data_IF_310899947707
#
_entry.id   IF_310899947707
#
_cell.length_a   1.000
_cell.length_b   1.000
_cell.length_c   1.000
_cell.angle_alpha   90.00
_cell.angle_beta   90.00
_cell.angle_gamma   90.00
#
_symmetry.space_group_name_H-M   'P 1'
#
loop_
_entity.id
_entity.type
_entity.pdbx_description
1 polymer ?
#
# COMPACT_ATOMS: atom_id res chain seq x y z
N UNK A 1 -30.74 -10.77 -16.61
CA UNK A 1 -30.10 -9.09 -16.89
C UNK A 1 -30.61 -8.31 -16.45
N UNK A 2 -31.74 -7.83 -16.55
CA UNK A 2 -32.88 -6.43 -16.27
C UNK A 2 -33.00 -6.20 -14.93
N UNK A 3 -33.51 -7.26 -14.17
CA UNK A 3 -33.08 -7.47 -12.97
C UNK A 3 -32.02 -7.07 -11.88
N UNK A 4 -30.54 -7.97 -12.84
CA UNK A 4 -29.57 -7.07 -11.92
C UNK A 4 -29.41 -6.00 -12.18
N UNK A 5 -29.59 -4.85 -13.33
CA UNK A 5 -29.25 -3.51 -13.20
C UNK A 5 -30.72 -2.97 -12.87
N UNK A 6 -31.71 -3.24 -12.47
CA UNK A 6 -32.44 -2.44 -11.87
C UNK A 6 -31.91 -2.61 -10.27
N UNK A 7 -31.40 -3.56 -9.53
CA UNK A 7 -30.79 -3.79 -8.24
C UNK A 7 -29.50 -2.80 -8.19
N UNK A 8 -29.18 -2.89 -9.32
CA UNK A 8 -27.76 -1.81 -9.40
C UNK A 8 -28.14 -0.33 -9.68
N UNK A 9 -28.89 0.11 -10.51
CA UNK A 9 -29.40 1.10 -10.09
C UNK A 9 -29.89 1.50 -8.58
N UNK A 10 -30.84 0.85 -8.48
CA UNK A 10 -31.36 1.38 -6.73
C UNK A 10 -30.24 1.43 -6.00
N UNK A 11 -29.23 0.39 -5.78
CA UNK A 11 -28.05 0.53 -4.70
C UNK A 11 -27.34 1.78 -4.85
N UNK A 12 -26.91 2.25 -6.44
CA UNK A 12 -25.73 3.28 -6.84
C UNK A 12 -26.78 4.72 -6.22
N UNK A 13 -28.27 4.23 -6.65
CA UNK A 13 -29.20 5.29 -5.89
C UNK A 13 -29.42 5.67 -4.22
N UNK A 14 -28.96 4.37 -3.65
CA UNK A 14 -29.10 4.76 -2.26
C UNK A 14 -27.84 5.25 -1.34
N UNK A 15 -26.71 5.12 -2.15
CA UNK A 15 -25.55 5.99 -1.86
C UNK A 15 -25.51 7.64 -1.95
N UNK A 16 -25.45 8.20 -0.69
CA UNK A 16 -25.34 9.58 0.42
C UNK A 16 -24.56 10.15 -0.21
N UNK A 17 -24.01 10.76 -1.00
CA UNK A 17 -22.79 11.66 -1.31
C UNK A 17 -22.60 13.06 -0.60
N UNK A 18 -23.60 13.52 -0.08
CA UNK A 18 -23.60 14.62 0.88
C UNK A 18 -23.31 14.20 2.55
N UNK A 19 -24.06 13.16 2.53
CA UNK A 19 -23.72 12.19 3.63
C UNK A 19 -22.22 11.89 4.04
N UNK A 20 -21.16 11.15 3.04
CA UNK A 20 -20.51 10.77 3.03
C UNK A 20 -19.39 12.23 3.03
N UNK A 21 -19.75 13.25 2.34
CA UNK A 21 -19.04 14.59 2.31
C UNK A 21 -19.05 14.85 3.74
N UNK A 22 -20.01 15.08 4.30
CA UNK A 22 -19.76 15.04 5.89
C UNK A 22 -18.86 14.19 6.62
N UNK A 23 -19.04 12.87 6.06
CA UNK A 23 -18.10 11.89 6.90
C UNK A 23 -17.15 12.16 7.18
N UNK A 24 -16.48 12.19 5.45
CA UNK A 24 -15.09 12.88 5.01
C UNK A 24 -14.38 13.85 6.26
N UNK A 25 -15.57 15.02 6.03
CA UNK A 25 -14.91 16.58 6.25
C UNK A 25 -15.01 16.30 8.23
N UNK A 26 -15.60 15.47 9.23
CA UNK A 26 -15.54 15.09 10.10
C UNK A 26 -14.12 14.20 10.37
N UNK A 27 -13.75 12.97 9.73
CA UNK A 27 -12.59 12.48 9.98
C UNK A 27 -11.67 13.16 9.79
N UNK A 28 -11.89 14.14 8.72
CA UNK A 28 -10.46 15.04 8.20
C UNK A 28 -10.37 15.73 9.53
N UNK A 29 -10.79 16.75 9.95
CA UNK A 29 -10.92 17.37 10.78
C UNK A 29 -10.56 16.76 12.96
N UNK A 30 -10.23 15.48 12.73
CA UNK A 30 -9.83 14.75 13.78
C UNK A 30 -8.05 14.43 13.50
N UNK A 31 -7.27 15.32 13.61
CA UNK A 31 -5.48 14.91 13.51
C UNK A 31 -5.86 13.26 13.62
N UNK A 32 -4.66 12.86 12.96
CA UNK A 32 -4.50 11.30 13.34
C UNK A 32 -3.09 11.11 12.88
N UNK A 33 -2.22 11.92 13.16
CA UNK A 33 -0.91 11.10 12.70
C UNK A 33 -0.44 9.96 13.23
N UNK A 34 -0.07 9.70 12.87
CA UNK A 34 0.79 7.65 12.94
C UNK A 34 1.55 7.79 14.21
N UNK A 35 0.47 6.54 15.34
CA UNK A 35 1.15 6.77 16.57
C UNK A 35 0.29 7.25 17.64
N UNK A 36 -1.09 8.27 16.82
CA UNK A 36 -2.15 9.17 17.52
C UNK A 36 -3.86 8.92 17.30
N UNK A 37 -3.66 7.87 16.76
CA UNK A 37 -4.97 7.55 15.81
C UNK A 37 -5.98 6.80 17.03
N UNK A 38 -5.80 7.07 18.05
CA UNK A 38 -6.81 6.88 19.49
C UNK A 38 -8.21 7.67 18.83
N UNK A 39 -8.00 8.91 18.88
CA UNK A 39 -9.70 9.98 19.00
C UNK A 39 -10.22 9.38 17.29
N UNK A 40 -9.42 9.27 16.19
CA UNK A 40 -10.32 8.87 14.97
C UNK A 40 -10.24 7.64 14.89
N UNK A 41 -9.77 6.48 15.66
CA UNK A 41 -10.51 5.06 15.84
C UNK A 41 -11.83 5.11 16.52
N UNK A 42 -11.84 6.10 17.84
CA UNK A 42 -12.93 5.95 18.73
C UNK A 42 -14.52 6.52 17.70
N UNK A 43 -13.61 7.82 16.66
CA UNK A 43 -15.13 8.10 16.12
C UNK A 43 -15.51 7.38 14.72
N UNK A 44 -14.35 6.75 14.44
CA UNK A 44 -14.86 5.93 13.53
C UNK A 44 -15.80 5.01 13.71
N UNK A 45 -15.25 3.94 14.69
CA UNK A 45 -15.84 2.99 15.78
C UNK A 45 -17.44 2.95 15.68
N UNK A 46 -17.85 4.53 16.63
CA UNK A 46 -19.12 4.93 16.84
C UNK A 46 -20.17 5.70 15.55
N UNK A 47 -19.30 5.35 14.35
CA UNK A 47 -20.06 5.70 13.08
C UNK A 47 -20.78 4.03 12.98
N UNK A 48 -19.54 3.16 13.07
CA UNK A 48 -20.17 1.75 12.67
C UNK A 48 -21.46 1.34 13.77
N UNK A 49 -20.48 2.04 15.03
CA UNK A 49 -22.29 1.15 15.94
C UNK A 49 -23.14 2.19 15.54
N UNK A 50 -22.99 2.91 15.24
CA UNK A 50 -24.91 4.38 14.65
C UNK A 50 -25.24 3.40 13.63
N UNK A 51 -24.67 3.18 12.79
CA UNK A 51 -24.93 2.31 11.42
C UNK A 51 -25.20 0.86 11.75
N UNK A 52 -25.24 0.73 13.33
CA UNK A 52 -25.60 -0.76 14.01
C UNK A 52 -24.55 -1.97 12.87
N UNK A 53 -23.40 -1.91 13.19
CA UNK A 53 -23.11 -2.92 12.51
C UNK A 53 -22.30 -3.21 14.33
N UNK A 54 -21.87 -4.20 14.80
CA UNK A 54 -21.05 -4.76 15.71
C UNK A 54 -19.70 -4.51 15.42
N UNK A 55 -18.78 -3.63 16.43
CA UNK A 55 -17.44 -3.41 16.27
C UNK A 55 -16.27 -4.27 16.95
N UNK A 56 -15.58 -5.44 15.94
CA UNK A 56 -14.37 -5.85 16.93
C UNK A 56 -12.99 -5.10 17.08
N UNK A 57 -12.61 -5.28 17.68
CA UNK A 57 -11.66 -3.51 18.09
C UNK A 57 -10.45 -4.55 18.67
N UNK A 58 -9.57 -4.22 17.87
CA UNK A 58 -8.23 -5.12 17.93
C UNK A 58 -7.39 -3.76 18.18
N UNK A 59 -6.72 -4.28 19.75
CA UNK A 59 -6.19 -3.26 20.50
C UNK A 59 -4.35 -3.86 19.40
N UNK A 60 -3.76 -2.37 18.81
CA UNK A 60 -2.33 -2.53 18.17
C UNK A 60 -1.40 -2.33 19.33
N UNK A 61 -1.58 -1.35 19.56
CA UNK A 61 -0.93 -0.34 21.18
C UNK A 61 -1.94 0.32 21.71
N UNK A 62 -1.23 0.56 22.76
CA UNK A 62 -2.19 1.36 23.97
C UNK A 62 -3.11 2.55 22.84
N UNK A 63 -4.67 2.67 23.43
CA UNK A 63 -5.28 3.19 22.88
C UNK A 63 -5.15 3.43 21.31
N UNK A 64 -4.60 2.57 20.28
CA UNK A 64 -4.87 2.23 18.96
C UNK A 64 -5.05 1.31 18.72
N UNK A 65 -6.58 1.31 17.59
CA UNK A 65 -7.21 -0.02 17.50
C UNK A 65 -7.48 -0.62 15.92
N UNK A 66 -7.18 -1.58 15.03
CA UNK A 66 -7.62 -1.83 14.13
C UNK A 66 -8.93 -1.81 14.62
N UNK A 67 -10.31 -1.68 13.42
CA UNK A 67 -11.85 -1.73 13.66
C UNK A 67 -11.56 -2.62 12.43
N UNK A 68 -12.60 -3.77 13.18
CA UNK A 68 -13.57 -4.51 12.32
C UNK A 68 -15.23 -4.78 12.20
N UNK A 69 -15.53 -4.93 10.91
CA UNK A 69 -16.98 -4.93 11.05
C UNK A 69 -17.29 -5.74 9.85
N UNK A 70 -18.56 -6.36 9.87
CA UNK A 70 -19.08 -7.65 9.19
C UNK A 70 -20.76 -7.06 8.76
N UNK A 71 -20.91 -7.09 7.19
CA UNK A 71 -22.42 -7.14 6.81
C UNK A 71 -22.58 -8.86 6.45
N UNK A 72 -23.23 -9.55 7.50
CA UNK A 72 -23.12 -10.94 7.22
C UNK A 72 -24.14 -11.36 5.93
N UNK A 73 -23.46 -11.79 5.07
CA UNK A 73 -23.90 -12.58 4.13
C UNK A 73 -25.04 -14.04 4.51
N UNK A 74 -25.61 -14.56 3.39
CA UNK A 74 -26.64 -15.96 3.63
C UNK A 74 -25.62 -17.35 3.73
N UNK A 75 -24.41 -16.91 3.49
CA UNK A 75 -23.61 -18.06 3.32
C UNK A 75 -22.73 -18.66 1.91
N UNK A 76 -23.37 -18.24 1.05
CA UNK A 76 -23.46 -19.13 0.08
C UNK A 76 -22.68 -18.18 -1.32
N UNK A 77 -21.74 -17.53 -0.69
CA UNK A 77 -20.97 -16.65 -1.80
C UNK A 77 -19.47 -16.38 -1.17
N UNK A 78 -18.68 -15.98 -2.06
CA UNK A 78 -17.08 -15.45 -1.80
C UNK A 78 -16.88 -13.93 -0.95
N UNK A 79 -16.53 -14.25 -0.23
CA UNK A 79 -16.39 -12.69 0.90
C UNK A 79 -14.99 -11.77 0.84
N UNK A 80 -15.36 -10.23 0.22
CA UNK A 80 -14.97 -9.25 -0.03
C UNK A 80 -14.94 -8.54 1.36
N UNK A 81 -13.42 -8.16 1.66
CA UNK A 81 -13.31 -7.05 2.40
C UNK A 81 -12.76 -5.67 1.92
N UNK A 82 -13.43 -4.64 2.79
CA UNK A 82 -12.86 -3.47 2.54
C UNK A 82 -11.96 -2.91 3.32
N UNK A 83 -10.39 -2.39 2.80
CA UNK A 83 -9.60 -2.10 3.75
C UNK A 83 -9.19 -0.06 3.28
N UNK A 84 -8.68 -0.02 4.62
CA UNK A 84 -7.81 0.94 4.51
C UNK A 84 -7.20 1.85 5.83
N UNK A 85 -6.86 2.62 5.83
CA UNK A 85 -6.11 3.11 7.49
C UNK A 85 -6.81 4.58 7.67
N UNK A 86 -6.27 4.44 9.17
CA UNK A 86 -6.96 5.89 9.50
C UNK A 86 -5.96 7.08 9.79
N UNK A 87 -4.33 6.61 10.11
CA UNK A 87 -3.38 7.28 10.48
C UNK A 87 -3.29 7.99 8.78
N UNK A 88 -2.41 8.99 9.11
CA UNK A 88 -1.64 9.87 8.12
C UNK A 88 -0.05 10.29 8.31
N UNK A 89 0.42 10.92 7.72
CA UNK A 89 1.79 11.62 7.84
C UNK A 89 1.21 12.28 8.85
N UNK A 90 2.41 13.82 9.45
CA UNK A 90 2.44 14.55 10.15
C UNK A 90 1.46 15.71 9.51
N UNK A 91 0.90 16.87 9.76
CA UNK A 91 -0.19 17.81 9.22
C UNK A 91 1.02 19.14 8.45
N UNK A 92 2.19 19.27 8.90
CA UNK A 92 2.89 20.02 8.47
C UNK A 92 2.17 21.50 8.54
N UNK A 93 2.52 21.68 7.17
CA UNK A 93 2.20 22.90 6.45
C UNK A 93 0.64 22.77 5.82
N UNK A 94 0.15 21.65 5.87
CA UNK A 94 -1.00 21.65 5.22
C UNK A 94 -1.79 22.18 5.23
N UNK A 95 -2.84 22.50 4.57
CA UNK A 95 -3.89 23.67 4.52
C UNK A 95 -4.96 23.11 5.31
N UNK A 96 -5.83 24.03 6.38
CA UNK A 96 -6.77 23.34 7.25
C UNK A 96 -8.12 22.85 6.26
N UNK A 97 -8.39 21.77 7.39
CA UNK A 97 -9.67 21.26 6.50
C UNK A 97 -11.49 22.11 6.54
N UNK A 98 -11.57 22.62 5.01
CA UNK A 98 -12.45 23.19 4.67
C UNK A 98 -13.05 22.34 3.43
N UNK A 99 -14.54 22.60 3.00
CA UNK A 99 -14.94 22.47 1.70
C UNK A 99 -14.77 23.68 0.81
N UNK A 100 -14.71 23.25 -0.21
CA UNK A 100 -14.74 24.31 -1.43
C UNK A 100 -15.08 23.90 -3.05
N UNK A 101 -16.18 23.86 -3.46
CA UNK A 101 -17.45 23.25 -4.16
C UNK A 101 -16.82 22.11 -3.85
N UNK A 102 -16.30 21.11 -5.23
CA UNK A 102 -16.46 19.98 -5.43
C UNK A 102 -15.35 18.85 -4.25
N UNK A 103 -14.42 20.13 -3.42
CA UNK A 103 -13.73 20.02 -2.81
C UNK A 103 -13.00 19.90 -1.64
N UNK A 104 -12.89 19.15 -0.57
CA UNK A 104 -12.32 18.79 0.46
C UNK A 104 -10.78 19.07 0.62
N UNK A 105 -10.51 19.87 1.14
CA UNK A 105 -9.05 20.14 1.61
C UNK A 105 -8.62 19.54 3.35
N UNK A 106 -7.33 19.46 3.30
CA UNK A 106 -6.79 18.86 4.50
C UNK A 106 -5.90 17.44 4.33
N UNK A 107 -5.45 17.61 5.74
CA UNK A 107 -4.31 16.56 5.51
C UNK A 107 -5.13 14.63 5.87
N UNK A 108 -4.72 14.00 5.31
CA UNK A 108 -5.85 12.72 5.48
C UNK A 108 -7.20 12.62 4.30
N UNK A 109 -7.26 14.10 3.68
CA UNK A 109 -8.56 13.89 2.61
C UNK A 109 -8.78 12.90 1.65
N UNK A 110 -7.08 13.16 0.94
CA UNK A 110 -7.22 12.02 -0.24
C UNK A 110 -6.48 10.68 0.39
N UNK A 111 -5.65 10.77 1.27
CA UNK A 111 -4.98 9.97 1.69
C UNK A 111 -4.81 9.70 3.43
N UNK A 112 -5.89 8.51 3.68
CA UNK A 112 -7.02 7.72 2.56
C UNK A 112 -8.39 8.09 3.55
N UNK A 113 -8.19 9.34 4.94
CA UNK A 113 -9.88 9.14 5.71
C UNK A 113 -11.27 9.42 4.49
N UNK A 114 -11.12 10.28 3.65
CA UNK A 114 -11.96 10.69 2.20
C UNK A 114 -12.63 9.48 2.08
N UNK A 115 -11.78 7.97 1.77
CA UNK A 115 -11.92 6.86 1.31
C UNK A 115 -12.76 6.43 1.86
N UNK A 116 -12.42 6.45 3.21
CA UNK A 116 -12.68 5.83 4.76
C UNK A 116 -14.21 6.06 4.54
N UNK A 117 -14.66 7.38 4.66
CA UNK A 117 -15.80 8.05 4.84
C UNK A 117 -16.77 7.48 3.94
N UNK A 118 -15.91 7.15 2.38
CA UNK A 118 -16.96 6.18 1.52
C UNK A 118 -16.70 4.73 1.51
N UNK A 119 -16.38 4.15 2.01
CA UNK A 119 -16.27 3.03 2.95
C UNK A 119 -17.64 2.65 3.96
N UNK A 120 -17.20 3.28 4.65
CA UNK A 120 -18.94 3.69 5.58
C UNK A 120 -20.03 4.27 4.82
N UNK A 121 -20.10 4.74 3.86
CA UNK A 121 -21.48 5.17 2.94
C UNK A 121 -21.56 3.89 2.27
N UNK A 122 -20.80 2.82 1.81
CA UNK A 122 -20.91 2.01 1.02
C UNK A 122 -21.82 0.96 1.75
N UNK A 123 -21.11 0.91 3.19
CA UNK A 123 -22.09 0.09 4.15
C UNK A 123 -23.51 0.53 4.54
N UNK A 124 -23.48 1.53 4.74
CA UNK A 124 -25.18 2.50 4.77
C UNK A 124 -25.80 2.24 3.75
N UNK A 125 -25.51 2.32 2.30
CA UNK A 125 -26.17 2.60 1.30
C UNK A 125 -26.78 0.77 0.83
N UNK A 126 -25.73 -0.29 1.59
CA UNK A 126 -25.99 -1.56 1.33
C UNK A 126 -27.55 -1.89 2.77
N UNK A 127 -26.80 -1.31 3.63
CA UNK A 127 -28.08 -1.93 5.19
C UNK A 127 -29.34 -1.24 4.21
N UNK A 128 -29.50 0.48 4.06
CA UNK A 128 -31.01 1.18 3.75
C UNK A 128 -31.69 0.11 2.35
N UNK A 129 -30.60 -0.49 1.38
CA UNK A 129 -31.32 -0.65 0.27
C UNK A 129 -31.73 -2.24 0.50
N UNK A 130 -31.78 -2.68 1.53
CA UNK A 130 -32.45 -4.32 2.14
C UNK A 130 -31.68 -5.30 1.49
N UNK A 131 -30.68 -5.07 0.57
CA UNK A 131 -30.32 -6.17 -0.21
C UNK A 131 -29.39 -6.93 0.85
N UNK A 132 -29.64 -8.16 0.37
CA UNK A 132 -28.76 -9.60 1.28
C UNK A 132 -27.65 -9.87 -0.10
N UNK A 133 -26.11 -9.86 0.38
CA UNK A 133 -25.86 -10.98 -0.27
C UNK A 133 -25.03 -12.01 0.24
N UNK A 134 -24.73 -12.52 -1.15
CA UNK A 134 -24.59 -14.18 -0.53
C UNK A 134 -23.47 -14.91 0.28
N UNK A 135 -21.94 -14.12 -0.02
CA UNK A 135 -21.10 -14.22 1.06
C UNK A 135 -21.00 -12.66 1.79
N UNK A 136 -20.23 -13.22 2.79
CA UNK A 136 -19.71 -11.68 3.47
C UNK A 136 -19.20 -10.46 3.04
N UNK A 137 -19.40 -9.12 3.58
CA UNK A 137 -18.67 -8.26 3.36
C UNK A 137 -18.00 -7.67 4.98
N UNK A 138 -16.97 -8.01 4.72
CA UNK A 138 -16.05 -7.24 5.69
C UNK A 138 -15.49 -5.83 5.53
N UNK A 139 -15.33 -5.25 6.34
CA UNK A 139 -14.89 -4.02 6.55
C UNK A 139 -13.34 -4.08 7.50
N UNK A 140 -12.46 -3.41 7.33
CA UNK A 140 -11.19 -3.25 8.01
C UNK A 140 -10.34 -1.84 7.97
N UNK A 141 -10.63 -0.96 8.99
CA UNK A 141 -9.82 0.35 9.40
C UNK A 141 -8.82 0.07 10.54
N UNK A 142 -7.44 0.45 9.50
CA UNK A 142 -6.10 -0.22 10.61
C UNK A 142 -5.62 1.38 10.31
N UNK A 143 -4.45 1.20 11.76
CA UNK A 143 -3.67 1.97 11.78
C UNK A 143 -2.60 1.90 11.72
N UNK A 144 -1.29 2.54 11.77
CA UNK A 144 0.20 2.40 11.87
C UNK A 144 0.68 2.38 10.03
N UNK A 145 -0.25 2.60 9.04
CA UNK A 145 0.34 2.58 7.66
C UNK A 145 1.29 3.56 7.42
N UNK A 146 1.51 4.32 8.20
CA UNK A 146 2.19 5.86 7.04
C UNK A 146 3.67 6.18 7.48
N UNK A 147 4.09 5.89 8.77
CA UNK A 147 4.89 6.12 9.37
C UNK A 147 5.91 4.76 9.57
N UNK A 148 7.04 5.19 9.53
CA UNK A 148 8.02 3.75 9.74
C UNK A 148 7.83 3.52 10.87
N UNK A 149 8.01 4.26 12.18
CA UNK A 149 7.86 4.32 13.48
C UNK A 149 6.90 3.24 13.79
N UNK A 150 5.77 3.45 13.19
CA UNK A 150 4.70 2.23 13.80
C UNK A 150 5.06 1.14 13.03
N UNK A 151 6.26 0.73 12.40
CA UNK A 151 7.08 -0.69 11.91
C UNK A 151 5.49 -1.79 11.44
N UNK A 152 4.71 -0.95 11.13
CA UNK A 152 3.18 -1.14 9.99
C UNK A 152 2.31 -2.67 11.18
N UNK A 153 2.39 -2.14 12.19
CA UNK A 153 1.76 -2.47 13.51
C UNK A 153 0.54 -2.69 12.91
N UNK A 154 -0.32 -2.39 12.60
CA UNK A 154 -1.98 -2.27 12.35
C UNK A 154 -2.13 -3.25 10.89
N UNK A 155 -1.15 -2.95 9.86
CA UNK A 155 -1.34 -4.17 8.82
C UNK A 155 -0.68 -5.53 9.49
N UNK A 156 0.12 -5.44 10.29
CA UNK A 156 0.82 -6.71 10.33
C UNK A 156 -0.34 -7.72 11.54
N UNK A 157 -1.05 -6.94 12.44
CA UNK A 157 -1.89 -7.18 13.14
C UNK A 157 -3.17 -7.49 12.29
N UNK A 158 -3.09 -6.95 11.56
CA UNK A 158 -4.82 -7.51 10.39
C UNK A 158 -4.04 -9.06 9.94
N UNK A 159 -2.96 -8.99 9.05
CA UNK A 159 -2.08 -10.32 8.91
C UNK A 159 -2.57 -11.53 9.77
N UNK A 160 -2.63 -11.30 11.03
CA UNK A 160 -2.40 -12.23 12.41
C UNK A 160 -3.49 -12.74 12.44
N UNK A 161 -4.57 -11.59 12.46
CA UNK A 161 -5.96 -11.71 12.95
C UNK A 161 -7.39 -12.44 11.96
N UNK A 162 -6.28 -12.27 10.51
CA UNK A 162 -6.77 -12.85 9.06
C UNK A 162 -6.18 -14.57 9.61
N UNK A 163 -4.92 -14.57 9.46
CA UNK A 163 -4.42 -15.91 9.51
C UNK A 163 -5.17 -16.62 10.77
N UNK A 164 -5.53 -16.05 11.80
CA UNK A 164 -5.71 -16.71 12.81
C UNK A 164 -7.90 -17.24 12.76
N UNK A 165 -7.93 -16.65 11.69
CA UNK A 165 -9.54 -16.77 11.34
C UNK A 165 -10.56 -16.24 12.42
N UNK A 166 -10.08 -14.97 13.22
CA UNK A 166 -10.50 -13.56 13.89
C UNK A 166 -11.40 -12.84 12.19
N UNK A 167 -10.71 -12.78 11.25
CA UNK A 167 -11.65 -11.99 10.55
C UNK A 167 -11.61 -13.13 9.08
N UNK A 168 -12.43 -12.72 7.91
CA UNK A 168 -12.54 -13.32 6.69
C UNK A 168 -12.52 -12.26 5.62
N UNK A 169 -12.84 -12.94 4.42
CA UNK A 169 -12.29 -12.30 3.24
C UNK A 169 -11.39 -12.64 2.26
N UNK A 170 -11.80 -13.30 1.03
CA UNK A 170 -11.50 -14.46 0.11
C UNK A 170 -10.62 -13.11 -0.48
N UNK A 171 -10.89 -11.90 -0.81
CA UNK A 171 -9.90 -11.03 -0.82
C UNK A 171 -9.85 -9.74 -0.51
N UNK A 172 -8.91 -8.89 -0.80
CA UNK A 172 -8.95 -7.40 0.35
C UNK A 172 -8.81 -6.38 -1.09
N UNK A 173 -10.19 -5.89 -1.23
CA UNK A 173 -10.05 -4.75 -1.50
C UNK A 173 -9.70 -3.25 -0.85
N UNK A 174 -8.08 -2.69 -1.37
CA UNK A 174 -8.07 -1.42 -0.59
C UNK A 174 -8.34 -0.09 -0.79
N UNK A 175 -9.23 1.04 0.04
CA UNK A 175 -9.41 2.02 -0.72
C UNK A 175 -8.76 3.07 -1.38
N UNK A 176 -8.13 2.55 -1.92
CA UNK A 176 -6.78 3.81 -1.70
C UNK A 176 -6.49 3.93 -3.88
N UNK A 177 -5.96 4.72 -3.94
CA UNK A 177 -5.45 5.13 -5.15
C UNK A 177 -5.84 5.82 -6.57
N UNK A 178 -6.07 6.16 -7.81
CA UNK A 178 -6.37 6.75 -8.41
C UNK A 178 -7.64 6.35 -9.63
N UNK A 179 -9.14 5.95 -8.85
CA UNK A 179 -9.61 5.50 -9.82
C UNK A 179 -9.26 4.43 -10.68
N UNK A 180 -8.54 3.65 -10.66
CA UNK A 180 -7.60 2.93 -11.56
C UNK A 180 -7.85 1.34 -10.54
N UNK A 181 -7.26 0.32 -11.70
CA UNK A 181 -7.64 -1.68 -10.59
C UNK A 181 -5.91 -1.41 -10.71
N UNK A 182 -5.07 -0.84 -9.34
CA UNK A 182 -3.91 -0.82 -9.36
C UNK A 182 -3.87 -2.77 -8.18
N UNK A 183 -2.82 -3.47 -9.20
CA UNK A 183 -3.15 -4.82 -9.36
C UNK A 183 -1.75 -5.56 -8.61
N UNK A 184 -0.60 -5.00 -9.02
CA UNK A 184 0.51 -4.77 -8.63
C UNK A 184 1.22 -3.96 -8.41
N UNK A 185 2.38 -4.30 -7.06
CA UNK A 185 3.31 -3.28 -6.97
C UNK A 185 4.60 -3.72 -6.87
N UNK A 186 6.22 -3.48 -7.26
CA UNK A 186 7.06 -3.71 -7.75
C UNK A 186 6.98 -3.69 -5.76
N UNK A 187 8.63 -4.54 -5.62
CA UNK A 187 9.00 -4.93 -4.12
C UNK A 187 10.30 -3.71 -4.18
N UNK A 188 10.18 -3.35 -2.91
CA UNK A 188 11.56 -2.83 -2.60
C UNK A 188 12.70 -3.13 -1.20
N UNK A 189 13.77 -2.88 -1.14
CA UNK A 189 14.70 -3.06 -0.50
C UNK A 189 15.66 -2.11 -0.40
N UNK A 190 16.35 -1.65 0.89
CA UNK A 190 17.37 -0.45 0.95
C UNK A 190 18.32 -1.84 1.46
N UNK A 191 19.46 -1.31 0.36
CA UNK A 191 20.61 -2.58 0.11
C UNK A 191 21.74 -1.22 0.61
N UNK A 192 22.67 -2.61 1.53
CA UNK A 192 24.11 -1.66 1.66
C UNK A 192 25.40 -2.58 1.19
N UNK A 193 26.15 -2.41 0.29
CA UNK A 193 27.46 -2.94 0.17
C UNK A 193 28.46 -2.46 0.65
N UNK A 194 29.52 -2.86 1.88
CA UNK A 194 30.45 -2.89 2.63
C UNK A 194 31.50 -3.78 2.10
N UNK A 195 32.45 -2.91 1.88
CA UNK A 195 34.10 -3.00 1.43
C UNK A 195 34.92 -2.75 2.91
N UNK A 196 35.32 -4.09 3.47
CA UNK A 196 36.34 -3.57 4.87
C UNK A 196 38.22 -4.20 3.85
N UNK A 197 38.57 -3.29 4.30
CA UNK A 197 40.09 -3.26 3.91
C UNK A 197 40.99 -4.25 5.36
N UNK A 198 41.47 -5.21 5.27
CA UNK A 198 42.01 -6.14 6.87
C UNK A 198 43.58 -4.81 7.04
N UNK A 199 43.52 -4.46 6.06
CA UNK A 199 45.06 -3.60 5.98
C UNK A 199 44.60 -1.73 6.42
N UNK A 200 43.28 -0.99 6.69
CA UNK A 200 42.47 -0.26 6.88
C UNK A 200 42.87 0.66 8.02
N UNK A 201 43.16 1.66 8.43
CA UNK A 201 43.41 2.38 9.72
C UNK A 201 44.85 3.11 9.84
N UNK A 202 45.54 2.53 8.34
CA UNK A 202 46.94 2.56 8.61
C UNK A 202 47.25 4.09 8.08
N UNK A 203 48.68 4.68 7.82
CA UNK A 203 48.77 6.01 7.14
C UNK A 203 49.00 5.04 5.36
N UNK A 204 48.27 6.20 4.74
CA UNK A 204 48.38 5.74 3.16
C UNK A 204 49.67 5.15 2.84
N UNK A 205 50.76 6.33 3.25
CA UNK A 205 52.37 5.46 2.37
C UNK A 205 52.26 3.90 2.71
N UNK A 206 52.09 3.18 4.05
CA UNK A 206 52.03 1.89 4.16
C UNK A 206 51.57 0.80 3.71
N UNK A 207 50.33 1.82 2.33
CA UNK A 207 49.14 0.92 2.21
C UNK A 207 49.71 0.76 0.81
N UNK A 208 49.33 -0.22 -0.13
CA UNK A 208 49.19 -0.58 -1.51
C UNK A 208 48.51 0.60 -1.78
N UNK A 209 48.55 1.43 -3.21
CA UNK A 209 47.26 1.70 -3.65
C UNK A 209 46.13 0.93 -4.14
N UNK A 210 46.38 -0.52 -4.49
CA UNK A 210 45.54 -1.59 -4.99
C UNK A 210 44.60 -2.08 -3.69
N UNK A 211 45.14 -1.73 -2.76
CA UNK A 211 44.52 -2.38 -1.40
C UNK A 211 43.55 -1.22 -0.33
N UNK A 212 43.62 -0.16 -0.86
CA UNK A 212 42.67 1.51 -0.60
C UNK A 212 41.33 1.09 -1.00
N UNK A 213 40.26 0.44 -0.30
CA UNK A 213 38.87 0.41 -0.50
C UNK A 213 38.17 1.44 -1.09
N UNK A 214 38.55 3.04 -1.04
CA UNK A 214 38.38 3.84 -2.33
C UNK A 214 38.53 3.72 -3.63
N UNK A 215 39.61 3.07 -3.86
CA UNK A 215 39.63 3.03 -5.17
C UNK A 215 38.75 1.92 -6.18
N UNK A 216 38.07 0.99 -5.18
CA UNK A 216 37.10 0.11 -5.66
C UNK A 216 35.15 0.54 -5.82
N UNK A 217 35.30 1.36 -4.74
CA UNK A 217 34.16 2.34 -4.88
C UNK A 217 33.51 2.47 -6.40
N UNK A 218 34.46 3.39 -7.09
CA UNK A 218 34.42 3.63 -8.38
C UNK A 218 33.82 2.03 -9.48
N UNK A 219 34.88 1.44 -8.97
CA UNK A 219 34.22 -0.10 -9.73
C UNK A 219 32.89 -0.40 -9.57
N UNK A 220 32.21 -0.27 -8.42
CA UNK A 220 31.39 -0.97 -7.85
C UNK A 220 29.87 0.10 -8.31
N UNK A 221 30.20 1.25 -8.86
CA UNK A 221 29.27 2.11 -9.39
C UNK A 221 29.35 1.75 -10.74
N UNK A 222 29.99 2.09 -11.40
CA UNK A 222 29.81 1.02 -12.74
C UNK A 222 29.60 0.11 -12.83
N UNK A 223 29.72 -1.11 -11.45
CA UNK A 223 29.21 -2.35 -12.37
C UNK A 223 27.27 -2.57 -11.91
N UNK A 224 27.30 -1.45 -10.93
CA UNK A 224 25.71 -1.29 -10.55
C UNK A 224 25.11 -0.39 -11.72
N UNK A 225 25.68 0.82 -12.16
CA UNK A 225 25.05 1.54 -13.53
C UNK A 225 25.01 0.45 -14.21
N UNK A 226 26.36 -0.45 -15.07
CA UNK A 226 25.68 -1.36 -16.48
C UNK A 226 24.91 -1.98 -15.61
N UNK A 227 24.54 -3.09 -14.60
CA UNK A 227 23.46 -3.84 -14.31
C UNK A 227 22.34 -3.45 -14.56
N UNK A 228 21.73 -1.67 -14.06
CA UNK A 228 20.74 -1.10 -14.55
C UNK A 228 20.52 -1.19 -16.27
N UNK A 229 21.50 -0.98 -16.63
CA UNK A 229 21.67 -0.98 -18.13
C UNK A 229 21.32 -2.51 -18.62
N UNK A 230 21.42 -3.15 -17.84
CA UNK A 230 21.06 -5.02 -18.07
C UNK A 230 19.66 -5.20 -18.14
N UNK A 231 19.08 -4.43 -16.82
CA UNK A 231 17.93 -4.61 -16.52
C UNK A 231 16.58 -4.00 -17.46
N UNK A 232 17.67 -2.53 -17.69
CA UNK A 232 16.75 -1.79 -18.62
C UNK A 232 16.50 -2.36 -19.96
N UNK A 233 17.55 -3.07 -20.71
CA UNK A 233 17.49 -4.20 -21.90
C UNK A 233 17.05 -5.50 -21.15
N UNK A 234 16.72 -5.66 -20.43
CA UNK A 234 15.86 -7.15 -20.29
C UNK A 234 14.22 -6.97 -20.01
N UNK A 235 13.58 -8.12 -19.34
CA UNK A 235 12.23 -7.93 -19.69
C UNK A 235 11.28 -6.94 -18.48
N UNK A 236 10.51 -6.58 -19.50
CA UNK A 236 9.90 -5.78 -18.53
C UNK A 236 8.11 -5.77 -17.88
N UNK A 237 8.09 -5.32 -16.74
CA UNK A 237 6.43 -5.71 -16.32
C UNK A 237 5.71 -5.31 -17.52
N UNK A 238 4.66 -5.52 -17.49
CA UNK A 238 3.55 -4.84 -19.02
C UNK A 238 3.16 -4.09 -18.32
N UNK A 239 2.45 -4.09 -16.53
CA UNK A 239 2.14 -2.91 -16.19
C UNK A 239 2.78 -1.77 -14.83
N UNK A 240 4.57 -2.15 -14.72
CA UNK A 240 5.08 -1.48 -13.63
C UNK A 240 6.09 -1.14 -14.57
N UNK A 241 6.63 -1.59 -15.62
CA UNK A 241 7.86 -1.42 -16.30
C UNK A 241 9.33 -2.36 -16.02
N UNK A 242 10.38 -1.46 -16.06
CA UNK A 242 11.39 -2.37 -15.67
C UNK A 242 12.10 -2.32 -14.24
N UNK A 243 12.35 -3.36 -13.90
CA UNK A 243 13.20 -3.12 -12.48
C UNK A 243 14.34 -2.12 -12.34
N UNK A 244 14.49 -1.30 -11.14
CA UNK A 244 15.79 -0.19 -11.11
C UNK A 244 16.41 -0.70 -9.69
N UNK A 245 17.83 0.11 -9.94
CA UNK A 245 18.32 -0.32 -8.70
C UNK A 245 18.84 1.43 -8.91
N UNK A 246 19.12 2.32 -7.54
CA UNK A 246 19.54 3.67 -7.14
C UNK A 246 20.49 3.44 -6.32
N UNK A 247 21.52 4.38 -6.11
CA UNK A 247 22.57 4.95 -5.46
C UNK A 247 22.29 5.84 -4.85
N UNK A 248 21.94 5.79 -3.31
CA UNK A 248 21.88 7.30 -2.58
C UNK A 248 23.03 7.42 -1.60
N UNK A 249 23.94 6.85 -1.57
CA UNK A 249 24.94 7.08 -0.30
C UNK A 249 25.89 6.41 -0.61
N UNK A 250 26.97 6.99 -0.73
CA UNK A 250 28.90 6.54 -0.31
C UNK A 250 29.57 7.37 0.44
N UNK A 251 30.42 6.30 1.16
CA UNK A 251 30.46 7.05 2.67
C UNK A 251 32.17 5.76 2.56
N UNK A 252 33.01 6.83 2.88
CA UNK A 252 34.29 6.59 3.03
C UNK A 252 35.46 7.13 3.72
N UNK A 253 36.40 6.88 4.64
CA UNK A 253 37.24 7.47 5.43
C UNK A 253 37.12 8.69 6.16
N UNK A 254 38.11 9.07 7.03
CA UNK A 254 37.67 9.85 8.25
C UNK A 254 38.94 10.57 8.02
N UNK A 255 40.04 10.94 7.71
CA UNK A 255 41.05 11.51 7.19
C UNK A 255 42.24 11.38 6.29
N UNK A 256 42.83 12.35 5.99
CA UNK A 256 43.10 12.50 4.23
C UNK A 256 44.01 11.70 3.88
N UNK A 257 45.23 11.46 4.85
CA UNK A 257 46.12 10.57 4.62
C UNK A 257 46.17 9.54 5.68
N UNK A 258 44.88 8.82 5.99
CA UNK A 258 44.89 7.40 6.42
C UNK A 258 44.12 6.34 4.98
N UNK A 259 44.28 5.25 5.16
CA UNK A 259 43.79 4.71 4.24
C UNK A 259 42.46 4.29 5.23
N UNK A 260 41.22 4.14 4.49
CA UNK A 260 39.96 3.93 5.22
C UNK A 260 39.78 2.31 5.90
N UNK A 261 39.06 2.24 6.72
CA UNK A 261 39.12 0.93 6.99
C UNK A 261 38.03 0.09 5.98
N UNK A 262 36.84 1.18 5.79
CA UNK A 262 35.44 0.86 5.20
C UNK A 262 34.97 2.09 4.23
N UNK A 263 34.59 1.36 2.92
CA UNK A 263 33.64 1.74 2.33
C UNK A 263 32.66 1.37 2.35
N UNK A 264 31.26 2.25 2.11
CA UNK A 264 29.78 1.71 2.07
C UNK A 264 29.41 2.15 1.00
N UNK A 265 28.59 1.37 0.31
CA UNK A 265 27.63 2.18 -0.61
C UNK A 265 26.12 1.57 -0.03
N UNK A 266 25.18 2.48 -0.22
CA UNK A 266 23.80 2.72 0.60
C UNK A 266 22.98 2.54 -0.65
N UNK A 267 21.76 1.79 -1.43
CA UNK A 267 20.88 2.09 -2.16
C UNK A 267 19.75 1.25 -2.43
N UNK A 268 19.27 1.57 -3.02
CA UNK A 268 17.58 1.25 -3.30
C UNK A 268 17.62 0.29 -4.81
N UNK A 269 16.99 -1.15 -3.99
CA UNK A 269 16.15 -1.47 -5.60
C UNK A 269 14.83 -1.72 -5.62
N UNK A 270 14.14 -1.98 -6.61
CA UNK A 270 12.82 -2.25 -7.22
C UNK A 270 12.70 -3.29 -8.02
N UNK A 271 12.00 -4.46 -7.97
CA UNK A 271 12.19 -5.53 -8.37
C UNK A 271 10.64 -5.93 -8.68
N UNK A 272 10.52 -6.87 -9.75
CA UNK A 272 9.42 -7.18 -9.96
C UNK A 272 8.55 -9.03 -9.29
N UNK A 273 7.98 -9.57 -9.51
CA UNK A 273 7.50 -11.00 -8.93
C UNK A 273 8.25 -11.84 -9.66
N UNK A 274 9.65 -11.88 -10.67
CA UNK A 274 9.67 -12.71 -10.60
C UNK A 274 11.05 -13.42 -9.46
N UNK A 275 11.12 -12.72 -8.42
CA UNK A 275 12.16 -13.19 -7.59
C UNK A 275 11.88 -12.73 -5.79
N UNK A 276 12.30 -13.51 -5.11
CA UNK A 276 12.16 -12.73 -3.60
C UNK A 276 13.10 -11.73 -3.11
N UNK A 277 13.24 -11.24 -1.96
CA UNK A 277 14.37 -10.10 -1.64
C UNK A 277 15.75 -11.16 -1.40
N UNK A 278 15.58 -12.04 -1.13
CA UNK A 278 17.13 -12.79 -1.04
C UNK A 278 17.68 -13.11 -2.35
N UNK A 279 16.96 -13.98 -2.89
CA UNK A 279 17.38 -13.72 -4.59
C UNK A 279 17.77 -12.52 -5.23
N UNK A 280 17.14 -10.92 -4.57
CA UNK A 280 17.71 -10.10 -5.13
C UNK A 280 19.52 -9.86 -4.72
N UNK A 281 18.96 -10.00 -3.27
CA UNK A 281 19.74 -9.69 -2.13
C UNK A 281 21.59 -10.07 -3.58
N UNK A 282 21.55 -11.89 -3.01
CA UNK A 282 22.45 -12.86 -3.90
C UNK A 282 22.94 -11.92 -4.92
N UNK A 283 21.85 -11.62 -6.07
CA UNK A 283 22.45 -10.87 -7.48
C UNK A 283 23.32 -10.20 -6.90
N UNK A 284 23.13 -8.96 -5.99
CA UNK A 284 23.92 -7.89 -5.18
C UNK A 284 25.08 -8.08 -5.08
N UNK A 285 25.11 -9.27 -4.28
CA UNK A 285 26.90 -10.06 -3.66
C UNK A 285 27.39 -10.44 -4.84
N UNK A 286 26.71 -11.25 -6.12
CA UNK A 286 27.33 -11.74 -6.96
C UNK A 286 27.99 -10.22 -8.06
N UNK A 287 27.37 -9.23 -7.67
CA UNK A 287 27.92 -8.08 -8.72
C UNK A 287 29.02 -7.97 -7.71
N UNK A 288 29.03 -7.77 -6.75
CA UNK A 288 30.33 -6.59 -5.51
C UNK A 288 31.55 -7.99 -5.77
N UNK A 289 31.05 -9.06 -5.52
CA UNK A 289 31.99 -10.35 -5.31
C UNK A 289 33.51 -10.13 -5.71
N UNK A 290 33.40 -10.12 -7.27
CA UNK A 290 34.79 -10.18 -8.19
C UNK A 290 35.73 -8.82 -8.03
N UNK A 291 35.11 -8.09 -7.52
CA UNK A 291 35.14 -6.12 -7.31
C UNK A 291 36.47 -6.41 -6.20
N UNK A 292 35.46 -6.81 -4.65
CA UNK A 292 36.04 -7.12 -3.56
C UNK A 292 37.19 -8.28 -3.33
N UNK A 293 37.32 -9.26 -3.78
CA UNK A 293 38.11 -9.85 -4.59
C UNK A 293 39.29 -9.35 -4.97
N UNK A 294 39.35 -8.91 -6.12
CA UNK A 294 40.06 -7.74 -6.61
C UNK A 294 41.33 -7.36 -5.82
N UNK A 295 40.47 -6.53 -4.79
CA UNK A 295 40.90 -5.60 -3.89
C UNK A 295 41.69 -6.52 -2.39
N UNK A 296 41.50 -7.57 -2.74
CA UNK A 296 41.73 -8.40 -1.40
C UNK A 296 40.64 -7.90 -0.32
N UNK A 297 39.81 -7.44 -0.25
CA UNK A 297 38.54 -6.70 0.65
C UNK A 297 37.65 -7.73 1.25
N UNK A 298 37.31 -7.67 2.71
CA UNK A 298 35.75 -8.75 2.97
C UNK A 298 34.80 -7.70 2.68
N UNK A 299 33.62 -8.79 2.22
CA UNK A 299 32.45 -7.93 1.20
C UNK A 299 31.35 -8.30 2.39
N UNK A 300 30.41 -7.49 2.87
CA UNK A 300 29.54 -7.94 3.42
C UNK A 300 27.86 -7.12 2.70
N UNK A 301 27.42 -7.63 2.13
CA UNK A 301 26.10 -6.86 1.45
C UNK A 301 24.70 -7.53 2.46
N UNK A 302 24.15 -6.44 2.78
CA UNK A 302 23.01 -6.86 4.06
C UNK A 302 22.02 -6.28 2.91
N UNK A 303 20.29 -6.11 3.60
CA UNK A 303 19.47 -5.16 3.30
C UNK A 303 18.61 -4.92 4.71
N UNK A 304 17.66 -3.80 4.42
CA UNK A 304 16.90 -3.46 5.49
C UNK A 304 15.53 -3.17 5.15
N UNK A 305 14.72 -2.62 5.49
CA UNK A 305 13.43 -2.42 5.06
C UNK A 305 13.07 -2.97 3.32
N UNK A 306 12.66 -4.35 3.91
CA UNK A 306 12.20 -4.96 2.28
C UNK A 306 10.91 -4.92 2.53
N UNK A 307 9.85 -5.08 0.99
CA UNK A 307 8.75 -5.82 0.48
C UNK A 307 8.99 -6.08 -0.50
N UNK A 308 8.35 -7.46 -0.39
CA UNK A 308 8.06 -8.41 -1.07
C UNK A 308 7.25 -7.48 -2.17
N UNK A 309 7.35 -8.15 -3.61
CA UNK A 309 6.10 -7.64 -4.76
C UNK A 309 4.97 -8.28 -4.56
N UNK A 310 3.65 -8.10 -4.95
CA UNK A 310 2.64 -8.66 -5.15
C UNK A 310 2.04 -8.51 -6.62
N UNK A 311 1.27 -9.16 -6.99
CA UNK A 311 0.10 -8.91 -8.58
C UNK A 311 -0.85 -10.18 -8.26
N UNK A 312 -1.92 -9.25 -8.36
CA UNK A 312 -3.61 -10.35 -8.02
C UNK A 312 -3.63 -9.97 -10.22
N UNK A 313 -3.98 -11.16 -10.28
CA UNK A 313 -4.31 -11.75 -11.72
C UNK A 313 -5.25 -10.15 -12.33
N UNK A 314 -5.27 -9.75 -13.80
CA UNK A 314 -6.42 -9.01 -13.91
C UNK A 314 -7.49 -9.31 -13.89
N UNK A 315 -7.76 -10.97 -14.61
CA UNK A 315 -9.04 -11.74 -14.56
C UNK A 315 -9.53 -12.22 -13.26
N UNK A 316 -8.82 -11.56 -11.92
CA UNK A 316 -9.46 -12.25 -10.79
C UNK A 316 -10.83 -11.72 -10.60
N UNK A 317 -11.54 -12.49 -9.61
CA UNK A 317 -12.74 -12.15 -10.26
C UNK A 317 -13.68 -11.01 -9.37
N UNK A 318 -12.77 -10.86 -8.20
CA UNK A 318 -12.66 -9.56 -7.59
C UNK A 318 -12.35 -7.93 -8.22
N UNK A 319 -11.58 -8.50 -8.81
CA UNK A 319 -10.84 -7.34 -10.15
C UNK A 319 -11.79 -7.03 -10.70
N UNK A 320 -12.57 -7.66 -11.60
CA UNK A 320 -13.24 -7.79 -12.75
C UNK A 320 -14.76 -7.98 -12.10
N UNK A 321 -15.19 -7.70 -10.61
CA UNK A 321 -16.13 -7.28 -10.30
C UNK A 321 -16.06 -5.84 -9.98
N UNK A 322 -15.09 -5.16 -9.41
CA UNK A 322 -14.86 -3.64 -9.49
C UNK A 322 -15.06 -3.00 -10.91
N UNK A 323 -13.97 -3.71 -11.92
CA UNK A 323 -13.97 -3.50 -13.04
C UNK A 323 -15.62 -2.87 -13.64
N UNK A 324 -16.36 -4.33 -12.98
CA UNK A 324 -18.14 -3.99 -13.95
C UNK A 324 -18.49 -2.92 -13.13
N UNK A 325 -18.36 -2.82 -12.01
CA UNK A 325 -18.92 -1.74 -11.29
C UNK A 325 -18.19 -0.69 -11.63
N UNK A 326 -16.66 0.11 -11.67
CA UNK A 326 -16.24 1.03 -12.24
C UNK A 326 -17.16 1.29 -13.97
N UNK A 327 -17.54 0.27 -14.57
CA UNK A 327 -17.73 0.74 -16.20
C UNK A 327 -19.74 0.95 -15.96
N UNK A 328 -20.27 0.79 -14.87
CA UNK A 328 -21.55 1.17 -14.69
C UNK A 328 -21.97 2.61 -14.01
N UNK A 329 -20.87 2.68 -13.11
CA UNK A 329 -20.93 3.97 -12.59
C UNK A 329 -20.28 5.33 -13.56
N UNK A 330 -19.35 4.94 -13.81
CA UNK A 330 -18.52 5.88 -14.44
C UNK A 330 -18.67 5.77 -16.71
N UNK A 331 -18.97 4.88 -17.11
CA UNK A 331 -19.31 4.68 -18.64
C UNK A 331 -18.33 4.45 -19.04
N UNK A 332 -16.97 4.06 -18.27
CA UNK A 332 -15.56 3.37 -19.44
C UNK A 332 -14.77 2.54 -18.40
N UNK A 333 -14.00 2.38 -18.95
CA UNK A 333 -13.12 1.01 -18.63
C UNK A 333 -12.40 1.31 -17.78
N UNK A 334 -12.47 0.78 -16.28
CA UNK A 334 -11.01 0.96 -15.27
C UNK A 334 -9.57 0.33 -15.96
N UNK A 335 -8.62 1.05 -15.77
CA UNK A 335 -7.25 0.55 -16.09
C UNK A 335 -6.74 -0.09 -15.29
N UNK A 336 -5.94 -1.80 -15.95
CA UNK A 336 -4.74 -1.99 -15.24
C UNK A 336 -3.75 -1.26 -14.74
N UNK A 337 -3.67 -1.17 -13.44
CA UNK A 337 -2.03 -0.58 -13.01
C UNK A 337 -1.33 -1.64 -12.24
N UNK A 338 0.01 -1.14 -12.71
CA UNK A 338 1.04 -1.47 -11.60
C UNK A 338 1.92 -0.38 -11.44
N UNK A 339 2.32 -0.70 -9.68
CA UNK A 339 3.10 0.81 -9.48
C UNK A 339 4.45 0.28 -8.92
N UNK A 340 5.60 1.32 -8.51
CA UNK A 340 6.91 0.90 -8.43
C UNK A 340 6.81 1.81 -6.66
N UNK A 341 5.74 1.68 -6.08
CA UNK A 341 5.62 2.09 -4.81
C UNK A 341 5.01 1.12 -3.87
N UNK A 342 5.44 0.93 -2.53
CA UNK A 342 4.62 -0.57 -1.47
C UNK A 342 3.88 0.32 -0.93
N UNK A 343 2.89 -0.51 -1.09
CA UNK A 343 1.17 -0.33 0.38
C UNK A 343 1.23 -2.01 1.12
N UNK A 344 0.35 -1.85 1.62
CA UNK A 344 -0.36 -3.15 2.66
C UNK A 344 -0.93 -4.26 1.95
N UNK A 345 -0.89 -4.13 0.51
CA UNK A 345 -1.26 -5.22 -0.04
C UNK A 345 0.00 -5.95 -0.56
N UNK A 346 1.23 -5.31 -0.15
CA UNK A 346 2.13 -6.35 -0.43
C UNK A 346 2.50 -6.94 0.65
N UNK A 347 1.97 -6.93 2.21
CA UNK A 347 2.19 -7.73 3.16
C UNK A 347 0.83 -8.32 3.29
N UNK A 348 -0.43 -8.23 2.85
CA UNK A 348 -1.49 -8.80 2.69
C UNK A 348 -1.78 -9.93 2.05
N UNK A 349 -0.75 -9.87 0.67
CA UNK A 349 -0.65 -10.88 -0.05
C UNK A 349 0.27 -11.96 0.09
N UNK A 350 1.94 -11.42 0.74
CA UNK A 350 3.08 -12.11 0.92
C UNK A 350 3.08 -12.66 2.42
N UNK A 351 1.89 -12.43 3.59
CA UNK A 351 2.88 -12.45 4.39
C UNK A 351 0.87 -13.16 5.20
N UNK A 352 -0.04 -12.32 4.60
CA UNK A 352 -1.66 -12.73 4.61
C UNK A 352 -2.11 -14.23 3.89
N UNK A 353 -1.43 -14.00 3.26
CA UNK A 353 -1.90 -15.49 1.50
C UNK A 353 -3.03 -15.14 0.89
N UNK A 354 -3.52 -13.58 1.13
CA UNK A 354 -4.62 -13.40 0.59
C UNK A 354 -4.49 -12.73 -0.59
N UNK A 355 -5.47 -12.57 -1.59
CA UNK A 355 -5.38 -11.63 -3.01
C UNK A 355 -5.82 -10.35 -2.74
N UNK A 356 -4.90 -9.21 -3.03
CA UNK A 356 -5.69 -8.20 -2.81
C UNK A 356 -4.89 -6.87 -3.56
N UNK A 357 -6.12 -5.92 -3.78
CA UNK A 357 -5.50 -4.87 -4.80
C UNK A 357 -6.10 -3.91 -4.47
N UNK A 358 -5.81 -2.59 -5.10
CA UNK A 358 -6.64 -1.67 -4.50
C UNK A 358 -7.51 -1.03 -5.77
N UNK A 359 -8.30 0.08 -4.95
CA UNK A 359 -9.03 1.15 -6.28
C UNK A 359 -9.61 2.01 -5.38
N UNK A 360 -9.01 3.27 -5.84
CA UNK A 360 -9.88 4.63 -4.81
C UNK A 360 -10.37 5.54 -5.48
N UNK A 361 -10.60 6.85 -4.86
CA UNK A 361 -11.35 8.36 -5.27
C UNK A 361 -9.85 8.63 -5.74
N UNK A 362 -8.92 9.16 -5.42
CA UNK A 362 -7.97 9.89 -5.66
C UNK A 362 -6.96 9.31 -5.18
N UNK A 363 -5.05 9.63 -5.63
CA UNK A 363 -4.02 9.93 -4.62
C UNK A 363 -3.57 10.81 -5.31
N UNK A 364 -4.07 11.35 -6.05
CA UNK A 364 -2.88 13.24 -6.68
C UNK A 364 -2.22 14.40 -5.95
N UNK A 365 -2.74 13.86 -4.93
CA UNK A 365 -2.54 15.28 -3.55
C UNK A 365 -1.87 14.78 -2.48
N UNK A 366 -2.03 13.09 -2.37
CA UNK A 366 -1.27 12.82 -1.14
C UNK A 366 0.00 13.48 -0.90
N UNK A 367 0.25 13.16 0.65
CA UNK A 367 1.38 13.75 1.13
C UNK A 367 1.89 15.34 0.70
N UNK A 368 0.77 15.85 -0.11
CA UNK A 368 1.04 17.66 -0.19
C UNK A 368 0.52 18.48 0.86
N UNK A 369 0.91 19.55 0.97
CA UNK A 369 0.76 20.94 1.79
C UNK A 369 -0.47 21.54 0.99
N UNK A 370 -1.07 21.02 -0.01
CA UNK A 370 -2.27 21.19 -0.69
C UNK A 370 -2.98 20.06 -0.77
N UNK A 371 -2.84 19.13 -0.06
CA UNK A 371 -4.24 17.69 -0.12
C UNK A 371 -5.46 17.95 0.04
N UNK A 372 -5.92 17.39 -1.08
CA UNK A 372 -7.59 17.42 -1.49
C UNK A 372 -8.28 16.59 -1.98
N UNK A 373 -9.29 16.11 -1.78
CA UNK A 373 -10.24 15.16 -2.72
C UNK A 373 -11.27 15.71 -3.06
N UNK A 374 -11.83 15.25 -4.41
CA UNK A 374 -13.29 15.35 -4.84
C UNK A 374 -14.35 14.79 -4.51
N UNK A 375 -15.44 15.54 -3.66
CA UNK A 375 -16.74 14.75 -3.27
C UNK A 375 -17.41 14.08 -4.13
N UNK A 376 -17.53 14.34 -5.15
CA UNK A 376 -18.22 13.71 -6.58
C UNK A 376 -17.89 11.93 -6.49
N UNK A 377 -16.08 12.12 -6.32
CA UNK A 377 -14.98 10.92 -7.06
C UNK A 377 -15.27 10.43 -5.20
N UNK A 378 -15.38 10.64 -3.73
CA UNK A 378 -15.96 10.05 -2.78
C UNK A 378 -17.07 8.81 -2.90
N UNK A 379 -18.56 9.93 -3.80
CA UNK A 379 -19.65 9.27 -3.82
C UNK A 379 -19.69 8.24 -4.75
N UNK A 380 -18.98 8.45 -6.31
CA UNK A 380 -18.44 7.60 -7.39
C UNK A 380 -17.38 5.84 -6.54
N UNK A 381 -16.78 6.69 -6.01
CA UNK A 381 -16.07 5.00 -4.95
C UNK A 381 -16.80 4.74 -4.24
N UNK A 382 -17.70 5.04 -3.48
CA UNK A 382 -18.69 4.44 -2.77
C UNK A 382 -19.82 3.69 -3.43
N UNK A 383 -20.63 4.50 -4.66
CA UNK A 383 -21.46 3.49 -5.40
C UNK A 383 -20.44 1.99 -6.11
N UNK A 384 -18.98 2.16 -6.32
CA UNK A 384 -18.47 1.22 -7.30
C UNK A 384 -18.37 0.24 -6.05
N UNK A 385 -17.67 0.39 -4.75
CA UNK A 385 -17.60 -0.62 -3.60
C UNK A 385 -18.81 -1.17 -3.53
N UNK A 386 -19.58 -0.62 -3.37
CA UNK A 386 -21.04 -1.43 -3.06
C UNK A 386 -21.90 -2.55 -4.29
N UNK A 387 -21.78 -1.91 -5.60
CA UNK A 387 -21.84 -2.76 -6.42
C UNK A 387 -21.00 -3.87 -6.75
N UNK A 388 -19.44 -3.92 -6.52
CA UNK A 388 -18.72 -4.83 -6.43
C UNK A 388 -18.55 -5.68 -5.37
N UNK A 389 -18.91 -5.71 -4.31
CA UNK A 389 -19.67 -6.16 -3.31
C UNK A 389 -20.60 -7.13 -3.55
N UNK A 390 -21.76 -6.36 -4.25
CA UNK A 390 -22.54 -7.01 -4.90
C UNK A 390 -22.36 -7.95 -5.99
N UNK A 391 -21.36 -7.46 -6.65
CA UNK A 391 -21.27 -8.55 -7.79
C UNK A 391 -19.90 -9.93 -7.17
N UNK A 392 -19.69 -9.36 -6.93
CA UNK A 392 -18.75 -10.44 -6.10
C UNK A 392 -18.99 -11.60 -4.86
N UNK A 393 -19.46 -10.83 -4.11
CA UNK A 393 -20.34 -11.66 -3.12
C UNK A 393 -21.35 -12.27 -3.29
N UNK A 394 -22.33 -11.98 -4.71
CA UNK A 394 -24.01 -12.33 -5.38
C UNK A 394 -24.68 -11.68 -4.42
N UNK A 395 -25.83 -11.61 -5.00
CA UNK A 395 -27.10 -11.00 -4.34
C UNK A 395 -28.06 -12.14 -4.26
N UNK A 396 -28.38 -12.86 -3.10
CA UNK A 396 -29.18 -13.39 -2.71
C UNK A 396 -30.97 -13.04 -3.08
N UNK A 397 -31.22 -14.50 -3.71
CA UNK A 397 -32.50 -14.33 -5.01
C UNK A 397 -32.29 -13.54 -6.81
N UNK A 398 -30.88 -13.43 -6.75
CA UNK A 398 -30.66 -13.48 -7.85
C UNK A 398 -30.42 -13.99 -8.69
N UNK A 399 -30.96 -15.88 -8.30
CA UNK A 399 -31.00 -16.92 -9.31
C UNK A 399 -32.03 -18.02 -9.57
N UNK A 400 -33.35 -17.53 -9.11
CA UNK A 400 -34.41 -17.80 -9.72
C UNK A 400 -34.87 -16.72 -10.62
#
# INVERSE_FOLDING_TARGET
MERIQERWTALKAAVDGEWIAQMAQALVEIPSVTLQEAEVCRFYAAQLDELGFAVDRREVSAGRYNLYARLPGSGNGPSLMLNGHLDTIPVGDCVPCRREGDRLYGRGSTDMKGAMAAVLGTLRALKASGITLNGDLWLSAIVGHEQPEAGKDGPLALVEDYKSGRIGGDRILIAEGWNELWVMSMGTMVFTIELTSPRGGTHTTYVPFEENPIRFVGDLIRRITAYQGELDAGASHPLAGTERIDLGMVEAGDYFNRTPVQCRLTGTVRWGPRACAEEVLAELRQLAAPIAEAGQLELEVSMFHEREPFETPGDDPAVQAVAQAHRFVHGDEASLAGKRIVGDANLFVNLGGVPSFYYGPSNETAHSDGEWVSLARLEQAAQVYALAAAAYCGLNGAGE
#
